data_IF_937656847793
#
_entry.id   IF_937656847793
#
_cell.length_a   1.000
_cell.length_b   1.000
_cell.length_c   1.000
_cell.angle_alpha   90.00
_cell.angle_beta   90.00
_cell.angle_gamma   90.00
#
_symmetry.space_group_name_H-M   'P 1'
#
loop_
_entity.id
_entity.type
_entity.pdbx_description
1 polymer ?
#
# COMPACT_ATOMS: atom_id res chain seq x y z
N UNK A 1 -8.38 20.88 -12.16
CA UNK A 1 -9.24 20.42 -11.54
C UNK A 1 -10.75 21.31 -11.95
N UNK A 2 -11.78 21.17 -12.74
CA UNK A 2 -12.99 22.10 -12.38
C UNK A 2 -13.88 21.65 -11.22
N UNK A 3 -14.44 22.42 -10.47
CA UNK A 3 -15.64 22.73 -9.56
C UNK A 3 -16.87 22.99 -9.75
N UNK A 4 -17.65 22.38 -9.67
CA UNK A 4 -19.30 22.18 -9.83
C UNK A 4 -20.13 21.70 -9.23
N UNK A 5 -20.28 22.82 -7.92
CA UNK A 5 -21.41 22.65 -6.65
C UNK A 5 -20.87 21.27 -5.89
N UNK A 6 -19.39 21.21 -5.06
CA UNK A 6 -18.68 19.71 -4.82
C UNK A 6 -19.67 19.68 -3.55
N UNK A 7 -20.31 18.12 -3.58
CA UNK A 7 -20.47 17.91 -2.58
C UNK A 7 -20.59 15.89 -2.34
N UNK A 8 -20.48 15.90 -0.94
CA UNK A 8 -20.71 14.38 -1.08
C UNK A 8 -22.17 13.52 -1.08
N UNK A 9 -21.40 12.58 -2.01
CA UNK A 9 -22.53 11.54 -2.49
C UNK A 9 -23.01 10.95 -0.99
N UNK A 10 -24.68 10.93 -1.44
CA UNK A 10 -25.32 10.44 -0.20
C UNK A 10 -24.90 8.72 -0.31
N UNK A 11 -24.62 8.19 -1.06
CA UNK A 11 -24.18 6.65 -1.47
C UNK A 11 -23.55 6.73 -2.47
N UNK A 12 -22.85 5.44 -2.54
CA UNK A 12 -21.44 5.35 -2.96
C UNK A 12 -22.31 3.78 -4.23
N UNK A 13 -21.92 3.67 -5.30
CA UNK A 13 -22.29 3.01 -6.36
C UNK A 13 -21.36 1.24 -5.66
N UNK A 14 -22.05 0.59 -6.76
CA UNK A 14 -21.71 -0.72 -6.65
C UNK A 14 -20.29 -0.70 -7.18
N UNK A 15 -20.12 0.03 -8.18
CA UNK A 15 -18.43 0.25 -9.48
C UNK A 15 -17.53 0.90 -7.56
N UNK A 16 -17.85 1.92 -6.84
CA UNK A 16 -17.17 2.90 -5.92
C UNK A 16 -16.55 1.64 -5.10
N UNK A 17 -17.76 0.79 -4.74
CA UNK A 17 -17.70 -0.72 -3.63
C UNK A 17 -16.65 -1.07 -3.89
N UNK A 18 -16.08 -1.57 -5.17
CA UNK A 18 -15.33 -2.48 -6.05
C UNK A 18 -13.98 -2.03 -5.96
N UNK A 19 -14.18 -1.08 -6.65
CA UNK A 19 -12.39 -0.16 -6.78
C UNK A 19 -11.43 0.07 -5.86
N UNK A 20 -12.62 0.82 -4.70
CA UNK A 20 -12.31 1.74 -3.77
C UNK A 20 -11.12 0.97 -2.93
N UNK A 21 -11.43 -0.17 -2.78
CA UNK A 21 -10.59 -0.95 -1.62
C UNK A 21 -9.39 -1.59 -2.58
N UNK A 22 -9.42 -1.45 -3.99
CA UNK A 22 -8.09 -1.85 -4.60
C UNK A 22 -7.31 -0.75 -4.81
N UNK A 23 -7.52 0.65 -5.19
CA UNK A 23 -6.98 1.82 -5.31
C UNK A 23 -6.42 1.69 -4.08
N UNK A 24 -7.36 1.71 -2.71
CA UNK A 24 -6.79 2.53 -1.58
C UNK A 24 -5.66 1.27 -0.96
N UNK A 25 -5.50 0.09 -1.21
CA UNK A 25 -4.85 -0.84 -1.40
C UNK A 25 -3.59 -0.69 -1.69
N UNK A 26 -3.43 -0.15 -3.04
CA UNK A 26 -2.20 0.25 -3.83
C UNK A 26 -0.86 1.08 -2.87
N UNK A 27 -2.06 1.48 -2.33
CA UNK A 27 -1.42 3.45 -1.30
C UNK A 27 -0.45 2.17 0.17
N UNK A 28 -0.57 1.48 -0.12
CA UNK A 28 0.11 0.19 0.69
C UNK A 28 1.58 -0.54 0.33
N UNK A 29 1.98 -0.26 -0.85
CA UNK A 29 2.81 -1.22 -1.18
C UNK A 29 3.68 0.00 -2.41
N UNK A 30 5.10 -0.28 -2.64
CA UNK A 30 5.90 -0.29 -3.82
C UNK A 30 6.80 -0.92 -4.42
N UNK A 31 6.57 -0.59 -5.55
CA UNK A 31 7.80 -1.27 -6.69
C UNK A 31 9.40 -0.79 -6.84
N UNK A 32 10.06 -1.16 -6.61
CA UNK A 32 11.12 -0.93 -6.60
C UNK A 32 11.60 -0.85 -8.26
N UNK A 33 12.95 -0.26 -9.14
CA UNK A 33 13.19 -0.48 -10.37
C UNK A 33 13.41 -1.74 -11.12
N UNK A 34 13.22 -3.02 -10.14
CA UNK A 34 13.52 -4.08 -10.47
C UNK A 34 11.58 -4.79 -10.47
N UNK A 35 10.94 -4.08 -10.46
CA UNK A 35 9.54 -4.54 -10.23
C UNK A 35 9.55 -5.63 -8.78
N UNK A 36 9.96 -5.51 -7.79
CA UNK A 36 9.63 -5.96 -6.49
C UNK A 36 9.03 -4.94 -5.83
N UNK A 37 7.76 -5.70 -5.05
CA UNK A 37 7.09 -5.10 -4.75
C UNK A 37 7.40 -5.40 -2.85
N UNK A 38 6.86 -4.02 -2.62
CA UNK A 38 7.56 -4.41 -0.69
C UNK A 38 6.27 -3.22 0.04
N UNK A 39 5.87 -3.87 0.88
CA UNK A 39 4.90 -2.95 1.82
C UNK A 39 5.37 -1.97 2.39
N UNK A 40 5.01 -0.89 2.06
CA UNK A 40 5.65 0.48 2.28
C UNK A 40 4.38 1.41 2.23
N UNK A 41 3.84 1.71 3.71
CA UNK A 41 2.20 2.58 4.03
C UNK A 41 2.38 4.24 3.90
N UNK A 42 3.62 4.43 2.88
CA UNK A 42 3.89 6.04 2.88
C UNK A 42 2.91 6.88 2.34
N UNK A 43 2.35 6.12 1.27
CA UNK A 43 1.17 6.37 0.62
C UNK A 43 -0.38 6.71 0.55
N UNK A 44 -0.55 5.77 2.08
CA UNK A 44 -1.88 5.29 2.43
C UNK A 44 -2.81 6.23 2.45
N UNK A 45 -2.37 7.44 3.58
CA UNK A 45 -2.79 8.69 3.93
C UNK A 45 -3.18 9.56 2.65
N UNK A 46 -2.16 9.40 1.66
CA UNK A 46 -2.51 10.68 0.42
C UNK A 46 -3.26 9.87 -0.85
N UNK A 47 -3.42 8.32 -0.27
CA UNK A 47 -4.58 7.57 -1.67
C UNK A 47 -5.58 7.80 -0.80
N UNK A 48 -6.09 7.53 0.31
CA UNK A 48 -7.35 7.84 0.75
C UNK A 48 -7.60 8.85 0.13
N UNK A 49 -7.25 10.48 0.59
CA UNK A 49 -7.78 11.63 0.07
C UNK A 49 -7.73 11.71 -1.66
N UNK A 50 -7.23 10.98 -2.42
CA UNK A 50 -7.24 10.67 -3.88
C UNK A 50 -8.20 9.97 -4.39
N UNK A 51 -8.88 8.94 -3.68
CA UNK A 51 -9.85 8.05 -3.78
C UNK A 51 -11.46 8.79 -2.75
N UNK A 52 -11.04 9.39 -2.08
CA UNK A 52 -12.46 9.82 -1.39
C UNK A 52 -12.88 10.99 -2.80
N UNK A 53 -11.86 11.86 -3.36
CA UNK A 53 -12.31 12.97 -3.99
C UNK A 53 -12.63 12.11 -5.32
N UNK A 54 -12.18 11.23 -5.80
CA UNK A 54 -12.57 10.36 -6.82
C UNK A 54 -14.08 10.17 -6.83
N UNK A 55 -14.25 8.88 -6.01
CA UNK A 55 -15.41 8.17 -5.60
C UNK A 55 -16.43 8.53 -4.95
N UNK A 56 -16.24 9.22 -3.43
CA UNK A 56 -17.10 10.22 -2.84
C UNK A 56 -17.95 11.45 -2.51
N UNK A 57 -17.31 12.05 -3.55
CA UNK A 57 -17.19 14.01 -3.79
C UNK A 57 -17.85 13.84 -5.54
N UNK A 58 -19.23 14.29 -5.62
CA UNK A 58 -19.79 15.00 -6.83
C UNK A 58 -19.49 16.21 -7.08
N UNK A 59 -19.58 16.44 -8.68
CA UNK A 59 -19.24 18.14 -8.87
C UNK A 59 -17.71 18.26 -8.80
N UNK A 60 -16.61 17.56 -9.01
CA UNK A 60 -15.17 17.48 -9.15
C UNK A 60 -15.30 16.87 -10.97
N UNK A 61 -13.99 17.67 -11.74
CA UNK A 61 -13.61 16.82 -12.67
C UNK A 61 -12.79 17.09 -12.69
N UNK A 62 -11.42 16.04 -12.98
CA UNK A 62 -10.17 16.58 -12.80
C UNK A 62 -10.02 16.22 -14.23
N UNK A 63 -8.50 16.80 -14.64
CA UNK A 63 -8.26 16.73 -15.84
C UNK A 63 -7.57 15.58 -16.28
N UNK A 64 -8.03 14.75 -17.23
CA UNK A 64 -7.39 13.49 -18.19
C UNK A 64 -6.70 13.90 -19.28
N UNK A 65 -5.51 12.57 -19.47
CA UNK A 65 -4.63 12.56 -20.65
C UNK A 65 -5.40 11.69 -21.69
N UNK A 66 -5.74 11.43 -23.11
CA UNK A 66 -5.37 10.05 -23.36
C UNK A 66 -4.47 9.66 -23.80
N UNK A 67 -4.15 7.81 -23.24
CA UNK A 67 -2.71 7.68 -23.28
C UNK A 67 -3.21 6.52 -24.66
N UNK A 68 -1.86 6.06 -25.25
CA UNK A 68 -1.55 5.15 -26.31
C UNK A 68 -2.29 4.07 -26.17
N UNK A 69 -3.94 4.10 -26.43
CA UNK A 69 -4.46 2.59 -26.13
C UNK A 69 -5.85 3.12 -25.93
N UNK A 70 -6.39 4.33 -26.06
CA UNK A 70 -7.63 5.11 -26.07
C UNK A 70 -8.15 5.06 -24.43
N UNK A 71 -7.33 5.01 -22.87
CA UNK A 71 -7.53 5.05 -22.01
C UNK A 71 -7.39 6.46 -21.65
N UNK A 72 -8.33 6.97 -20.70
CA UNK A 72 -7.97 8.52 -19.71
C UNK A 72 -7.47 7.96 -18.40
N UNK A 73 -6.33 8.98 -18.63
CA UNK A 73 -5.32 9.37 -17.36
C UNK A 73 -5.39 10.32 -16.42
N UNK A 74 -5.77 9.90 -15.69
CA UNK A 74 -5.94 11.11 -14.74
C UNK A 74 -4.49 11.93 -14.90
N UNK A 75 -4.40 13.23 -15.50
CA UNK A 75 -2.87 14.22 -15.96
C UNK A 75 -2.62 14.85 -14.63
N UNK A 76 -3.54 15.62 -13.60
CA UNK A 76 -3.48 16.11 -12.56
C UNK A 76 -3.52 15.13 -11.39
N UNK A 77 -2.37 16.02 -10.05
CA UNK A 77 -1.95 15.53 -9.12
C UNK A 77 -3.13 15.61 -8.09
N UNK A 78 -3.98 14.60 -7.92
CA UNK A 78 -5.73 14.54 -7.38
C UNK A 78 -5.03 15.30 -6.02
N UNK A 79 -4.13 14.73 -4.99
CA UNK A 79 -3.28 15.09 -3.27
C UNK A 79 -3.10 16.76 -3.38
N UNK A 80 -2.67 17.17 -4.40
CA UNK A 80 -2.29 18.85 -4.68
C UNK A 80 -3.48 19.62 -4.85
N UNK A 81 -3.97 19.23 -6.01
CA UNK A 81 -5.02 20.27 -6.09
C UNK A 81 -6.39 20.11 -5.34
N UNK A 82 -6.65 18.96 -4.69
CA UNK A 82 -7.69 19.45 -3.14
C UNK A 82 -7.05 19.70 -2.01
N UNK A 83 -6.22 19.24 -1.57
CA UNK A 83 -5.27 20.28 -0.21
C UNK A 83 -5.23 21.44 -0.04
N UNK A 84 -4.68 22.04 -1.27
CA UNK A 84 -5.08 23.43 -1.57
C UNK A 84 -6.20 24.13 -1.39
N UNK A 85 -7.38 23.89 -1.46
CA UNK A 85 -8.57 23.95 -1.33
C UNK A 85 -9.28 23.76 -0.14
N UNK A 86 -9.73 25.01 0.48
CA UNK A 86 -9.99 24.73 1.63
C UNK A 86 -11.59 24.03 1.50
N UNK A 87 -12.13 24.55 0.66
CA UNK A 87 -13.68 23.74 0.61
C UNK A 87 -13.88 22.53 0.65
N UNK A 88 -12.70 22.42 -0.37
CA UNK A 88 -12.84 20.82 -0.81
C UNK A 88 -12.21 20.22 0.52
N UNK A 89 -11.36 20.43 1.49
CA UNK A 89 -10.99 19.77 2.49
C UNK A 89 -11.86 19.43 3.86
N UNK A 90 -12.58 20.98 4.06
CA UNK A 90 -13.64 20.74 4.63
C UNK A 90 -14.33 19.95 4.61
N UNK A 91 -15.10 19.30 3.48
CA UNK A 91 -16.02 18.06 2.59
C UNK A 91 -15.07 17.01 3.89
N UNK A 92 -13.76 16.22 2.78
CA UNK A 92 -13.06 15.86 3.44
C UNK A 92 -13.05 15.70 5.12
N UNK A 93 -12.77 16.85 5.91
CA UNK A 93 -12.89 16.49 7.27
C UNK A 93 -14.15 16.00 7.89
N UNK A 94 -15.54 17.21 7.24
CA UNK A 94 -16.88 16.85 7.65
C UNK A 94 -16.75 15.22 7.55
N UNK A 95 -16.48 14.55 6.73
CA UNK A 95 -16.92 12.88 6.32
C UNK A 95 -16.44 12.51 7.46
N UNK A 96 -14.95 12.39 7.69
CA UNK A 96 -14.30 11.63 8.29
C UNK A 96 -14.55 12.30 9.72
N UNK A 97 -14.70 13.11 10.07
CA UNK A 97 -14.96 13.03 11.62
C UNK A 97 -16.29 12.72 12.49
N UNK A 98 -16.87 12.12 11.54
CA UNK A 98 -18.35 11.33 11.88
C UNK A 98 -17.89 10.00 12.42
N UNK A 99 -18.91 9.91 13.93
CA UNK A 99 -18.51 9.47 15.03
C UNK A 99 -20.02 8.75 15.16
N UNK A 100 -19.96 7.01 15.59
CA UNK A 100 -21.42 6.24 15.87
C UNK A 100 -22.54 7.31 16.44
N UNK A 101 -22.58 8.50 16.78
CA UNK A 101 -23.75 9.27 17.64
C UNK A 101 -23.74 10.29 16.28
N UNK A 102 -23.09 10.68 15.56
CA UNK A 102 -23.61 11.94 14.76
C UNK A 102 -23.80 10.85 13.47
N UNK A 103 -23.37 9.92 12.95
CA UNK A 103 -24.00 9.55 11.71
C UNK A 103 -25.05 9.30 11.81
N UNK A 104 -26.44 9.04 12.69
CA UNK A 104 -27.64 9.04 12.28
C UNK A 104 -28.30 9.99 11.86
N UNK A 105 -27.93 11.21 12.31
CA UNK A 105 -28.08 12.53 11.83
C UNK A 105 -27.29 13.14 10.45
N UNK A 106 -26.44 12.67 10.05
CA UNK A 106 -25.41 13.12 8.46
C UNK A 106 -26.28 13.08 7.13
N UNK A 107 -26.10 13.81 6.37
CA UNK A 107 -26.78 13.23 5.06
C UNK A 107 -25.99 12.60 4.87
N UNK A 108 -25.19 12.00 4.84
CA UNK A 108 -24.60 11.20 3.85
C UNK A 108 -23.95 9.95 4.52
N UNK A 109 -24.90 9.40 5.26
CA UNK A 109 -24.92 8.73 6.38
C UNK A 109 -24.26 6.72 5.73
N UNK A 110 -25.45 6.66 4.73
CA UNK A 110 -24.60 5.60 4.04
C UNK A 110 -23.68 5.73 3.36
N UNK A 111 -23.14 6.45 2.53
CA UNK A 111 -21.76 6.47 2.16
C UNK A 111 -20.15 6.71 3.12
N UNK A 112 -21.53 7.14 4.37
CA UNK A 112 -19.79 6.71 5.22
C UNK A 112 -19.94 5.19 5.91
N UNK A 113 -20.89 4.56 6.33
CA UNK A 113 -21.34 3.06 6.30
C UNK A 113 -20.31 2.59 5.61
N UNK A 114 -21.14 2.61 4.32
CA UNK A 114 -20.31 1.99 3.41
C UNK A 114 -18.68 2.34 3.28
N UNK A 115 -18.13 3.46 2.98
CA UNK A 115 -16.78 3.85 3.59
C UNK A 115 -16.24 2.93 4.47
N UNK A 116 -16.94 2.48 5.99
CA UNK A 116 -16.10 1.85 6.61
C UNK A 116 -15.87 0.21 6.73
N UNK A 117 -16.62 0.02 5.50
CA UNK A 117 -17.09 -1.25 4.86
C UNK A 117 -15.46 -1.39 4.26
N UNK A 118 -15.30 -0.55 3.04
CA UNK A 118 -14.15 0.15 2.12
C UNK A 118 -13.18 -0.41 3.05
N UNK A 119 -13.06 0.27 3.54
CA UNK A 119 -12.09 0.50 4.85
C UNK A 119 -11.36 -0.90 5.50
N UNK A 120 -12.53 -1.41 5.97
CA UNK A 120 -12.11 -2.73 6.48
C UNK A 120 -11.70 -4.19 5.39
N UNK A 121 -12.16 -4.21 4.20
CA UNK A 121 -12.07 -4.37 3.44
C UNK A 121 -10.21 -4.49 2.69
N UNK A 122 -10.21 -2.91 2.53
CA UNK A 122 -9.18 -2.80 2.30
C UNK A 122 -7.58 -3.11 3.19
N UNK A 123 -8.30 -3.21 4.56
CA UNK A 123 -7.34 -3.87 5.47
C UNK A 123 -7.11 -5.19 4.91
N UNK A 124 -8.34 -6.29 4.63
CA UNK A 124 -8.17 -7.65 4.34
C UNK A 124 -6.89 -7.69 3.39
N UNK A 125 -6.87 -6.72 2.18
CA UNK A 125 -6.97 -6.97 0.84
C UNK A 125 -5.27 -6.57 1.69
N UNK A 126 -4.83 -5.43 2.12
CA UNK A 126 -3.40 -5.65 1.96
C UNK A 126 -2.89 -6.89 3.24
N UNK A 127 -3.67 -7.02 4.31
CA UNK A 127 -2.95 -8.02 4.79
C UNK A 127 -2.74 -9.19 3.73
N UNK A 128 -3.27 -9.86 3.12
CA UNK A 128 -3.75 -10.56 2.22
C UNK A 128 -2.48 -10.43 1.26
N UNK A 129 -2.19 -9.55 0.92
CA UNK A 129 -1.00 -9.31 -0.50
C UNK A 129 0.34 -9.01 0.46
N UNK A 130 0.26 -9.25 1.63
CA UNK A 130 1.52 -8.80 2.55
C UNK A 130 1.73 -10.64 2.91
N UNK A 131 0.99 -11.47 3.30
CA UNK A 131 1.13 -12.94 3.28
C UNK A 131 1.86 -13.34 2.26
N UNK A 132 1.06 -13.04 0.91
CA UNK A 132 1.81 -13.06 -0.80
C UNK A 132 3.19 -13.40 -0.70
N UNK A 133 3.60 -11.80 0.25
CA UNK A 133 4.82 -11.23 -0.49
C UNK A 133 5.94 -11.93 0.54
N UNK A 134 5.19 -12.20 1.82
CA UNK A 134 5.97 -13.29 2.90
C UNK A 134 6.47 -14.54 2.51
N UNK A 135 5.14 -15.23 1.89
CA UNK A 135 5.53 -16.87 1.25
C UNK A 135 5.74 -17.04 0.12
N UNK A 136 5.74 -15.95 -0.86
CA UNK A 136 6.70 -16.15 -1.86
C UNK A 136 8.38 -15.89 -1.93
N UNK A 137 8.61 -15.23 -1.07
CA UNK A 137 9.99 -15.23 -0.45
C UNK A 137 10.67 -16.41 0.43
N UNK A 138 9.44 -17.31 1.23
CA UNK A 138 9.63 -18.24 1.78
C UNK A 138 10.17 -19.07 0.82
N UNK A 139 9.17 -19.21 -0.01
CA UNK A 139 9.26 -20.79 -1.67
C UNK A 139 10.94 -20.64 -2.18
N UNK A 140 11.04 -19.05 -2.29
CA UNK A 140 12.27 -19.07 -3.34
C UNK A 140 13.43 -19.34 -2.22
N UNK A 141 13.28 -19.02 -0.90
CA UNK A 141 14.22 -19.26 -0.27
C UNK A 141 14.27 -20.87 -0.10
N UNK A 142 13.18 -21.56 0.06
CA UNK A 142 12.94 -23.15 0.22
C UNK A 142 13.39 -23.80 -0.95
N UNK A 143 13.50 -23.34 -2.05
CA UNK A 143 14.26 -23.45 -3.32
C UNK A 143 15.67 -23.26 -3.62
N UNK A 144 16.09 -22.53 -2.85
CA UNK A 144 17.57 -22.02 -2.84
C UNK A 144 18.66 -22.91 -1.91
N UNK A 145 17.63 -23.99 -0.65
CA UNK A 145 18.26 -24.19 0.15
C UNK A 145 18.22 -25.63 -0.13
N UNK A 146 17.11 -26.05 -0.95
CA UNK A 146 17.19 -27.43 -1.72
C UNK A 146 17.77 -27.80 -2.93
N UNK A 147 18.06 -26.37 -3.51
CA UNK A 147 19.37 -26.03 -4.58
C UNK A 147 20.31 -26.95 -4.39
N UNK A 148 20.63 -25.84 -2.84
CA UNK A 148 21.96 -25.84 -2.02
C UNK A 148 22.92 -27.34 -2.07
N UNK A 149 21.51 -27.81 -0.95
CA UNK A 149 21.48 -29.16 -0.73
C UNK A 149 21.64 -30.07 -1.03
N UNK A 150 21.24 -30.06 -2.66
CA UNK A 150 21.32 -31.17 -3.52
C UNK A 150 22.81 -31.16 -4.15
N UNK A 151 22.98 -29.77 -4.98
CA UNK A 151 24.81 -29.39 -4.87
C UNK A 151 26.01 -30.36 -3.66
N UNK A 152 25.60 -29.66 -2.57
CA UNK A 152 26.29 -30.60 -1.30
C UNK A 152 26.41 -31.77 -1.51
N UNK A 153 25.49 -32.52 -1.79
CA UNK A 153 25.22 -33.91 -1.67
C UNK A 153 25.83 -34.55 -2.83
N UNK A 154 26.10 -33.90 -4.19
CA UNK A 154 26.36 -34.46 -5.58
C UNK A 154 27.96 -34.25 -5.64
N UNK A 155 28.81 -33.20 -4.21
CA UNK A 155 30.36 -33.01 -4.14
C UNK A 155 30.72 -34.58 -3.06
N UNK A 156 31.69 -34.65 -3.82
CA UNK A 156 33.16 -35.76 -2.92
C UNK A 156 33.13 -35.17 -1.56
N UNK A 157 32.66 -35.35 -0.50
CA UNK A 157 32.82 -35.01 0.71
C UNK A 157 34.15 -34.69 1.23
N UNK A 158 35.39 -35.38 0.44
CA UNK A 158 36.80 -35.37 0.46
C UNK A 158 37.31 -33.67 -0.32
N UNK A 159 36.24 -33.59 -1.11
CA UNK A 159 36.87 -32.30 -1.46
C UNK A 159 35.89 -30.82 -0.58
N UNK A 160 34.51 -31.30 -0.04
CA UNK A 160 34.12 -30.35 0.46
C UNK A 160 35.01 -29.52 2.11
N UNK A 161 35.31 -28.56 2.02
CA UNK A 161 36.09 -28.08 3.12
C UNK A 161 35.06 -27.23 4.13
N UNK A 162 34.34 -27.85 4.63
CA UNK A 162 33.49 -27.55 5.67
C UNK A 162 33.29 -26.67 6.49
N UNK A 163 34.75 -26.99 6.80
CA UNK A 163 35.46 -26.04 8.10
C UNK A 163 35.15 -24.23 7.32
N UNK A 164 36.16 -24.31 5.96
CA UNK A 164 36.05 -22.97 5.51
C UNK A 164 34.71 -22.50 5.15
N UNK A 165 33.76 -23.56 4.65
CA UNK A 165 32.29 -22.72 4.16
C UNK A 165 31.65 -22.76 5.16
N UNK A 166 31.90 -22.58 6.71
CA UNK A 166 31.57 -22.36 8.43
C UNK A 166 31.94 -21.29 8.06
N UNK A 167 33.68 -21.47 8.26
CA UNK A 167 34.13 -19.74 8.34
C UNK A 167 33.66 -18.61 7.51
N UNK A 168 33.43 -18.64 6.31
CA UNK A 168 32.91 -17.61 5.79
C UNK A 168 30.97 -17.36 5.78
N UNK A 169 30.86 -18.55 5.90
CA UNK A 169 29.34 -17.77 6.76
C UNK A 169 29.25 -17.23 7.88
N UNK A 170 30.07 -17.41 8.61
CA UNK A 170 30.65 -16.74 9.91
C UNK A 170 31.01 -15.18 9.77
N UNK A 171 31.76 -15.04 8.72
CA UNK A 171 32.19 -13.99 8.27
C UNK A 171 31.16 -12.96 8.06
N UNK A 172 30.38 -13.35 6.83
CA UNK A 172 29.26 -13.14 5.82
C UNK A 172 28.08 -12.86 7.20
N UNK A 173 28.18 -13.78 7.91
CA UNK A 173 26.91 -13.37 9.32
C UNK A 173 27.98 -12.86 10.35
N UNK A 174 27.70 -11.75 9.94
CA UNK A 174 28.75 -10.89 11.11
C UNK A 174 27.49 -10.39 12.46
N UNK A 175 27.27 -10.87 13.52
CA UNK A 175 25.96 -10.72 14.33
C UNK A 175 26.26 -8.85 14.71
N UNK A 176 27.48 -8.40 14.48
CA UNK A 176 27.76 -6.89 15.15
C UNK A 176 27.31 -6.51 13.86
N UNK A 177 27.35 -6.59 12.65
CA UNK A 177 26.92 -5.48 11.81
C UNK A 177 24.82 -5.84 11.49
N UNK A 178 24.83 -6.67 12.09
CA UNK A 178 22.91 -6.67 12.11
C UNK A 178 22.73 -6.22 13.48
N UNK A 179 23.22 -6.28 14.39
CA UNK A 179 23.32 -5.68 15.62
C UNK A 179 23.11 -3.89 15.51
N UNK A 180 24.25 -3.61 14.61
CA UNK A 180 24.64 -1.82 14.35
C UNK A 180 23.36 -1.31 13.56
N UNK A 181 22.66 -2.10 12.83
CA UNK A 181 21.77 -1.89 12.07
C UNK A 181 20.01 -1.45 12.98
N UNK A 182 20.33 -2.38 13.90
CA UNK A 182 19.34 -2.36 14.98
C UNK A 182 19.64 -1.37 16.21
N UNK A 183 21.12 -0.91 16.52
CA UNK A 183 20.92 0.04 17.45
C UNK A 183 21.13 1.67 16.60
N UNK A 184 21.52 1.79 15.48
CA UNK A 184 21.26 3.22 14.66
C UNK A 184 19.88 3.46 14.65
N UNK A 185 19.29 2.65 14.33
CA UNK A 185 17.56 2.33 14.32
C UNK A 185 16.90 2.62 15.51
N UNK A 186 17.64 2.62 16.58
CA UNK A 186 16.69 3.22 18.03
C UNK A 186 17.74 4.37 18.48
N UNK A 187 18.45 4.85 17.95
CA UNK A 187 19.17 6.09 18.33
C UNK A 187 18.54 7.32 17.32
N UNK A 188 17.76 6.85 16.40
CA UNK A 188 16.90 8.22 15.57
C UNK A 188 15.94 7.98 15.69
N UNK A 189 14.92 7.52 17.10
CA UNK A 189 13.78 7.83 17.77
C UNK A 189 13.88 8.60 19.04
N UNK A 190 14.97 8.91 19.49
CA UNK A 190 14.92 9.53 20.72
C UNK A 190 15.13 11.31 20.24
#
# INVERSE_FOLDING_TARGET
MKKENPAIKTTLSMEDRILMPQELAEGYFTADGEGRVSYTPYYADMMLINVFFLHCVDGIAFEVKETEGGKNEIAENIYEAVTKDAELMKLYDEFFEQDKDTIPSCPYKEAVIQMYGILSDTEKMVEFRKQQLIHEKEDALTALLLAATKKIEAVDPKLLNLREALEYVKETYNPAQAAHVREARNKETD
#
